data_IF_246744933677
#
_entry.id   IF_246744933677
#
_cell.length_a   1.000
_cell.length_b   1.000
_cell.length_c   1.000
_cell.angle_alpha   90.00
_cell.angle_beta   90.00
_cell.angle_gamma   90.00
#
_symmetry.space_group_name_H-M   'P 1'
#
loop_
_entity.id
_entity.type
_entity.pdbx_description
1 polymer ?
#
# COMPACT_ATOMS: atom_id res chain seq x y z
N UNK A 1 -16.15 -17.33 -21.31
CA UNK A 1 -15.11 -18.54 -21.92
C UNK A 1 -13.93 -17.65 -22.42
N UNK A 2 -13.15 -17.01 -21.92
CA UNK A 2 -11.45 -16.40 -22.69
C UNK A 2 -10.18 -16.78 -21.27
N UNK A 3 -9.93 -17.78 -21.50
CA UNK A 3 -8.40 -17.94 -21.13
C UNK A 3 -7.77 -16.86 -21.44
N UNK A 4 -7.05 -16.58 -20.24
CA UNK A 4 -5.91 -15.82 -20.76
C UNK A 4 -4.26 -16.92 -20.55
N UNK A 5 -4.03 -17.73 -21.63
CA UNK A 5 -2.75 -18.13 -21.66
C UNK A 5 -1.53 -16.93 -21.28
N UNK A 6 -0.74 -16.85 -20.72
CA UNK A 6 0.82 -16.65 -20.94
C UNK A 6 1.53 -16.97 -22.52
N UNK A 7 1.99 -15.70 -22.66
CA UNK A 7 2.52 -16.10 -24.34
C UNK A 7 3.80 -15.39 -23.98
N UNK A 8 4.95 -15.76 -23.92
CA UNK A 8 6.30 -14.94 -24.48
C UNK A 8 6.13 -14.65 -25.88
N UNK A 9 6.81 -13.69 -26.03
CA UNK A 9 7.87 -13.50 -27.27
C UNK A 9 7.76 -12.05 -28.22
N UNK A 10 8.96 -11.12 -27.98
CA UNK A 10 8.94 -10.54 -29.04
C UNK A 10 10.38 -9.34 -29.16
N UNK A 11 11.46 -9.85 -29.62
CA UNK A 11 12.89 -9.25 -29.52
C UNK A 11 13.23 -7.97 -30.24
N UNK A 12 14.15 -7.01 -29.96
CA UNK A 12 14.64 -6.40 -30.55
C UNK A 12 14.50 -5.05 -30.78
N UNK A 13 15.29 -3.86 -30.37
CA UNK A 13 16.49 -3.28 -30.87
C UNK A 13 17.33 -2.58 -29.96
N UNK A 14 18.45 -2.75 -29.64
CA UNK A 14 19.68 -1.88 -29.24
C UNK A 14 19.61 -0.75 -29.34
N UNK A 15 20.07 0.51 -28.44
CA UNK A 15 20.32 1.34 -28.13
C UNK A 15 21.67 1.62 -27.25
N UNK A 16 22.66 1.86 -26.92
CA UNK A 16 23.54 2.01 -25.64
C UNK A 16 23.26 2.96 -25.24
N UNK A 17 22.83 3.26 -24.17
CA UNK A 17 22.88 4.05 -22.70
C UNK A 17 23.64 3.30 -21.56
N UNK A 18 24.60 3.61 -21.12
CA UNK A 18 25.21 2.44 -19.76
C UNK A 18 23.95 2.84 -18.57
N UNK A 19 23.42 2.49 -18.46
CA UNK A 19 23.11 2.68 -17.24
C UNK A 19 23.79 1.26 -16.31
N UNK A 20 23.47 2.29 -14.93
CA UNK A 20 24.17 1.39 -13.75
C UNK A 20 23.63 0.46 -13.65
N UNK A 21 24.16 -1.11 -14.13
CA UNK A 21 23.28 -2.46 -14.36
C UNK A 21 22.42 -2.56 -13.15
N UNK A 22 21.59 -3.02 -13.48
CA UNK A 22 20.55 -3.96 -12.97
C UNK A 22 21.36 -5.33 -13.81
N UNK A 23 22.22 -5.96 -12.57
CA UNK A 23 23.03 -7.41 -13.17
C UNK A 23 21.36 -8.14 -12.61
N UNK A 24 21.50 -9.23 -13.67
CA UNK A 24 20.92 -10.64 -14.14
C UNK A 24 20.98 -11.37 -12.40
N UNK A 25 20.11 -11.84 -11.61
CA UNK A 25 20.11 -12.64 -10.40
C UNK A 25 21.60 -13.70 -11.03
N UNK A 26 22.25 -13.87 -10.79
CA UNK A 26 23.58 -14.81 -10.60
C UNK A 26 23.40 -15.68 -9.78
N UNK A 27 22.63 -17.11 -10.98
CA UNK A 27 23.10 -18.47 -9.96
C UNK A 27 24.42 -18.55 -9.12
N UNK A 28 24.09 -18.70 -8.14
CA UNK A 28 25.53 -18.61 -7.11
C UNK A 28 25.41 -17.60 -6.00
N UNK A 29 24.82 -18.60 -4.85
CA UNK A 29 24.52 -18.04 -3.43
C UNK A 29 25.18 -16.67 -3.27
N UNK A 30 24.25 -15.43 -3.07
CA UNK A 30 25.25 -14.17 -3.26
C UNK A 30 26.27 -14.34 -1.59
N UNK A 31 27.36 -14.09 -1.52
CA UNK A 31 28.18 -14.04 -0.66
C UNK A 31 28.14 -12.97 0.34
N UNK A 32 27.35 -12.97 1.46
CA UNK A 32 27.09 -11.67 1.92
C UNK A 32 28.49 -10.94 1.96
N UNK A 33 27.75 -9.81 1.58
CA UNK A 33 29.00 -7.85 1.39
C UNK A 33 30.05 -8.10 2.90
N UNK A 34 31.53 -8.25 2.51
CA UNK A 34 32.13 -8.68 3.66
C UNK A 34 32.12 -7.30 4.81
N UNK A 35 31.50 -6.17 4.17
CA UNK A 35 31.34 -4.92 5.25
C UNK A 35 30.34 -4.60 6.00
N UNK A 36 29.15 -6.00 5.69
CA UNK A 36 28.25 -5.85 6.43
C UNK A 36 28.61 -6.95 7.75
N UNK A 37 29.48 -7.47 7.72
CA UNK A 37 29.83 -8.42 9.20
C UNK A 37 30.34 -8.08 10.08
N UNK A 38 29.22 -8.51 11.19
CA UNK A 38 29.35 -7.83 12.41
C UNK A 38 28.81 -6.41 12.84
N UNK A 39 28.11 -5.65 11.31
CA UNK A 39 27.69 -4.91 11.58
C UNK A 39 26.51 -4.62 12.33
N UNK A 40 25.64 -4.47 13.24
CA UNK A 40 24.50 -3.72 13.80
C UNK A 40 23.22 -4.01 13.04
N UNK A 41 23.46 -4.02 11.42
CA UNK A 41 21.92 -4.34 10.85
C UNK A 41 22.34 -5.31 9.82
N UNK A 42 23.45 -5.95 10.48
CA UNK A 42 24.05 -7.03 8.99
C UNK A 42 22.47 -8.33 9.10
N UNK A 43 21.94 -8.61 9.61
CA UNK A 43 20.71 -9.25 9.86
C UNK A 43 20.00 -8.94 9.02
N UNK A 44 19.24 -7.43 9.25
CA UNK A 44 18.40 -7.04 8.59
C UNK A 44 18.57 -6.61 7.05
N UNK A 45 20.10 -6.36 6.85
CA UNK A 45 20.42 -6.07 5.36
C UNK A 45 20.53 -7.43 5.04
N UNK A 46 21.15 -8.72 5.22
CA UNK A 46 20.83 -9.72 4.94
C UNK A 46 19.64 -10.67 4.65
N UNK A 47 18.91 -9.81 5.17
CA UNK A 47 16.92 -10.54 5.54
C UNK A 47 16.51 -9.84 3.88
N UNK A 48 16.52 -8.40 3.53
CA UNK A 48 16.31 -7.83 2.78
C UNK A 48 17.23 -8.20 1.35
N UNK A 49 18.46 -8.52 1.28
CA UNK A 49 18.93 -9.19 -0.05
C UNK A 49 18.34 -10.40 0.13
N UNK A 50 18.28 -11.40 0.58
CA UNK A 50 17.55 -12.57 0.35
C UNK A 50 16.19 -12.43 -0.45
N UNK A 51 15.06 -11.38 0.27
CA UNK A 51 13.84 -10.93 -0.77
C UNK A 51 14.22 -10.23 -1.51
N UNK A 52 15.20 -10.18 -2.03
CA UNK A 52 15.75 -9.27 -3.44
C UNK A 52 14.96 -7.72 -3.34
N UNK A 53 15.10 -7.31 -2.60
CA UNK A 53 14.48 -5.75 -2.79
C UNK A 53 15.98 -5.16 -2.93
N UNK A 54 16.66 -4.98 -2.41
CA UNK A 54 18.12 -4.59 -2.14
C UNK A 54 19.29 -5.57 -2.72
N UNK A 55 19.68 -5.07 -3.49
CA UNK A 55 21.37 -5.92 -3.84
C UNK A 55 22.55 -4.62 -3.04
N UNK A 56 23.83 -5.12 -3.11
CA UNK A 56 25.23 -4.77 -3.21
C UNK A 56 25.51 -3.73 -4.34
N UNK A 57 26.38 -3.41 -3.87
CA UNK A 57 27.24 -2.78 -5.31
C UNK A 57 28.28 -3.94 -6.04
N UNK A 58 28.30 -3.16 -7.06
CA UNK A 58 29.15 -4.31 -8.30
C UNK A 58 30.68 -4.29 -7.86
N UNK A 59 30.97 -3.42 -6.80
CA UNK A 59 32.66 -3.82 -6.39
C UNK A 59 32.33 -4.67 -4.79
N UNK A 60 31.12 -5.58 -4.49
CA UNK A 60 30.64 -6.84 -3.57
C UNK A 60 30.65 -5.93 -2.18
N UNK A 61 30.39 -4.53 -2.41
CA UNK A 61 30.37 -3.88 -1.10
C UNK A 61 28.78 -3.88 -1.00
N UNK A 62 28.18 -3.34 0.69
CA UNK A 62 26.67 -2.68 0.97
C UNK A 62 27.21 -1.20 1.05
N UNK A 63 27.73 -0.92 1.36
CA UNK A 63 28.38 0.16 2.19
C UNK A 63 26.99 1.04 3.35
N UNK A 64 27.25 -0.06 4.15
CA UNK A 64 26.13 0.07 5.08
C UNK A 64 26.05 2.01 5.74
N UNK A 65 27.08 2.22 6.04
CA UNK A 65 26.97 4.01 6.52
C UNK A 65 27.21 4.90 5.52
N UNK A 66 26.80 4.48 4.45
CA UNK A 66 26.76 5.72 3.29
C UNK A 66 25.30 6.13 3.39
N UNK A 67 25.63 7.82 3.54
CA UNK A 67 24.17 8.65 3.35
C UNK A 67 23.23 8.15 2.42
N UNK A 68 21.98 7.63 2.08
CA UNK A 68 20.85 7.42 1.46
C UNK A 68 20.22 9.14 1.15
N UNK A 69 20.17 8.78 -0.60
CA UNK A 69 19.44 10.11 -0.76
C UNK A 69 18.29 9.78 -0.86
N UNK A 70 17.03 10.67 -1.95
CA UNK A 70 15.56 10.60 -1.65
C UNK A 70 15.37 9.56 -2.50
N UNK A 71 16.08 9.93 -3.61
CA UNK A 71 15.82 8.92 -4.89
C UNK A 71 15.71 7.67 -4.72
N UNK A 72 17.16 7.42 -4.17
CA UNK A 72 17.41 5.56 -3.64
C UNK A 72 16.51 5.48 -2.60
N UNK A 73 16.40 6.24 -1.67
CA UNK A 73 15.02 5.39 -0.56
C UNK A 73 13.89 5.34 -1.03
N UNK A 74 13.41 6.17 -1.80
CA UNK A 74 12.39 6.16 -2.97
C UNK A 74 11.97 4.69 -3.42
N UNK A 75 12.86 4.72 -4.42
CA UNK A 75 13.18 3.34 -5.45
C UNK A 75 13.67 2.01 -3.94
N UNK A 76 14.18 1.91 -3.26
CA UNK A 76 14.20 0.70 -2.24
C UNK A 76 12.50 0.69 -1.63
N UNK A 77 11.87 1.53 -1.38
CA UNK A 77 10.43 1.28 -0.18
C UNK A 77 9.95 1.20 -1.26
N UNK A 78 9.77 1.27 -2.88
CA UNK A 78 8.66 0.75 -3.97
C UNK A 78 8.80 -0.86 -4.32
N UNK A 79 10.30 -1.06 -4.33
CA UNK A 79 10.96 -2.50 -4.42
C UNK A 79 10.52 -3.57 -3.25
N UNK A 80 10.66 -2.52 -2.00
CA UNK A 80 9.91 -3.27 -1.25
C UNK A 80 8.51 -4.07 -0.79
N UNK A 81 8.03 -2.96 -1.26
CA UNK A 81 6.66 -3.03 -1.29
C UNK A 81 5.85 -3.69 -2.09
N UNK A 82 6.74 -4.15 -3.37
CA UNK A 82 6.49 -4.15 -5.53
C UNK A 82 5.51 -3.56 -5.78
N UNK A 83 5.96 -2.14 -5.42
CA UNK A 83 5.39 -1.70 -6.35
C UNK A 83 6.48 -0.51 -7.31
N UNK A 84 6.80 -1.86 -8.00
CA UNK A 84 7.68 -1.75 -9.34
C UNK A 84 6.99 -1.05 -10.29
N UNK A 85 7.78 -0.22 -10.99
CA UNK A 85 7.23 0.30 -12.42
C UNK A 85 6.37 -0.83 -13.54
N UNK A 86 6.67 -1.97 -13.71
CA UNK A 86 6.03 -3.13 -14.02
C UNK A 86 4.98 -3.26 -13.64
N UNK A 87 4.74 -3.26 -12.50
CA UNK A 87 3.58 -4.56 -11.68
C UNK A 87 2.50 -3.97 -11.77
N UNK A 88 1.48 -5.36 -11.89
CA UNK A 88 0.18 -4.86 -12.05
C UNK A 88 -0.23 -3.77 -11.19
N UNK A 89 -0.23 -4.06 -10.15
CA UNK A 89 -0.67 -2.67 -8.89
C UNK A 89 -0.99 -1.70 -9.94
N UNK A 90 0.47 -0.76 -9.93
CA UNK A 90 1.28 0.33 -10.31
C UNK A 90 0.51 0.24 -11.73
N UNK A 91 0.36 -0.83 -13.20
CA UNK A 91 -0.36 -0.74 -14.32
C UNK A 91 -1.58 0.27 -13.70
N UNK A 92 -2.70 -1.07 -12.89
CA UNK A 92 -3.64 -0.74 -12.52
C UNK A 92 -3.98 0.54 -12.22
N UNK A 93 -3.36 1.63 -11.29
CA UNK A 93 -3.33 2.21 -10.30
C UNK A 93 -3.26 3.78 -11.29
N UNK A 94 -2.36 3.42 -12.23
CA UNK A 94 -1.85 4.69 -13.51
C UNK A 94 -3.33 4.64 -14.27
N UNK A 95 -3.90 3.72 -14.69
CA UNK A 95 -4.93 3.59 -15.38
C UNK A 95 -6.23 4.10 -14.62
N UNK A 96 -6.26 3.96 -13.36
CA UNK A 96 -7.31 4.40 -12.60
C UNK A 96 -7.42 5.52 -11.40
N UNK A 97 -6.46 6.39 -11.32
CA UNK A 97 -6.19 7.78 -11.21
C UNK A 97 -5.80 8.88 -11.99
N UNK A 98 -6.24 9.98 -11.17
CA UNK A 98 -5.52 11.25 -11.82
C UNK A 98 -4.16 11.36 -12.02
N UNK A 99 -3.73 12.10 -12.84
CA UNK A 99 -2.41 12.19 -12.78
C UNK A 99 -2.02 13.52 -11.77
N UNK A 100 -0.58 13.06 -10.94
CA UNK A 100 -0.46 14.04 -10.25
C UNK A 100 0.27 15.11 -11.16
N UNK A 101 0.56 16.79 -10.82
CA UNK A 101 1.63 17.14 -11.37
C UNK A 101 2.79 16.56 -11.34
N UNK A 102 3.68 16.96 -12.41
CA UNK A 102 4.85 16.10 -12.88
C UNK A 102 6.05 16.81 -11.40
N UNK A 103 6.86 16.06 -11.09
CA UNK A 103 8.12 17.28 -10.31
C UNK A 103 8.95 17.89 -11.59
N UNK A 104 9.30 19.16 -11.03
CA UNK A 104 10.15 19.75 -12.06
C UNK A 104 11.29 19.67 -12.39
N UNK A 105 12.08 18.72 -11.36
CA UNK A 105 13.67 18.57 -11.38
C UNK A 105 13.87 17.45 -11.37
N UNK A 106 12.68 16.63 -11.99
CA UNK A 106 12.82 15.05 -12.39
C UNK A 106 12.92 14.60 -14.03
N UNK A 107 13.02 15.66 -14.72
CA UNK A 107 12.55 15.34 -16.03
C UNK A 107 14.09 14.29 -16.72
N UNK A 108 15.46 14.33 -16.53
CA UNK A 108 15.94 14.12 -16.86
C UNK A 108 16.64 13.03 -15.88
N UNK A 109 16.01 12.44 -14.68
CA UNK A 109 16.55 11.79 -13.62
C UNK A 109 15.94 10.42 -13.76
N UNK A 110 17.07 9.39 -13.53
CA UNK A 110 17.46 8.11 -13.98
C UNK A 110 16.25 7.26 -12.55
N UNK A 111 15.52 8.29 -11.70
CA UNK A 111 14.16 7.65 -10.96
C UNK A 111 12.95 7.89 -12.08
N UNK A 112 13.20 8.45 -13.39
CA UNK A 112 12.25 9.10 -13.86
C UNK A 112 11.97 8.34 -14.94
N UNK A 113 13.16 8.36 -15.61
CA UNK A 113 13.41 7.20 -16.54
C UNK A 113 13.41 5.96 -16.45
N UNK A 114 13.62 5.16 -15.17
CA UNK A 114 12.85 4.06 -15.07
C UNK A 114 11.42 3.56 -14.88
N UNK A 115 10.98 5.12 -14.56
CA UNK A 115 9.76 4.72 -14.40
C UNK A 115 9.05 4.66 -12.76
N UNK A 116 9.95 4.76 -11.87
CA UNK A 116 10.08 4.85 -10.14
C UNK A 116 9.38 6.01 -9.80
N UNK A 117 9.75 7.28 -10.46
CA UNK A 117 8.87 8.82 -10.18
C UNK A 117 7.52 8.34 -10.24
N UNK A 118 7.17 7.88 -11.19
CA UNK A 118 5.43 7.55 -11.68
C UNK A 118 4.87 6.27 -11.04
N UNK A 119 5.78 5.59 -10.63
CA UNK A 119 5.18 4.51 -9.94
C UNK A 119 4.99 5.26 -7.89
N UNK A 120 6.18 5.82 -7.75
CA UNK A 120 5.91 6.81 -6.03
C UNK A 120 4.73 7.73 -6.47
N UNK A 121 4.27 8.27 -7.75
CA UNK A 121 3.32 9.50 -7.25
C UNK A 121 1.67 8.59 -7.60
N UNK A 122 1.65 7.59 -8.32
CA UNK A 122 0.35 6.64 -9.00
C UNK A 122 0.41 5.96 -7.25
N UNK A 123 0.74 5.74 -6.76
CA UNK A 123 0.73 4.99 -5.55
C UNK A 123 0.67 5.89 -4.33
N UNK A 124 0.71 7.16 -4.09
CA UNK A 124 0.80 8.18 -3.69
C UNK A 124 1.92 8.37 -2.40
N UNK A 125 2.86 7.12 -2.30
CA UNK A 125 4.43 7.24 -1.81
C UNK A 125 5.16 8.53 -1.67
N UNK A 126 4.66 9.09 -3.04
CA UNK A 126 5.40 10.77 -3.26
C UNK A 126 4.03 11.51 -3.47
N UNK A 127 3.86 12.90 -3.24
CA UNK A 127 2.82 13.68 -3.42
C UNK A 127 3.20 14.97 -3.56
N UNK A 128 3.07 15.57 -4.85
CA UNK A 128 3.62 16.49 -5.25
C UNK A 128 3.85 17.67 -4.10
N UNK A 129 2.65 18.15 -3.50
CA UNK A 129 2.62 18.89 -2.88
C UNK A 129 3.30 18.91 -1.27
N UNK A 130 3.75 18.17 -0.85
CA UNK A 130 4.63 17.81 -0.07
C UNK A 130 6.11 18.37 -0.39
N UNK A 131 6.27 19.18 -1.49
CA UNK A 131 7.38 19.60 -2.13
C UNK A 131 7.65 20.79 -2.67
N UNK A 132 8.05 21.74 -1.69
CA UNK A 132 8.20 23.23 -2.02
C UNK A 132 8.49 23.42 -3.85
N UNK A 133 7.61 23.80 -4.12
CA UNK A 133 7.88 24.34 -5.59
C UNK A 133 7.83 23.29 -6.55
N UNK A 134 7.02 21.76 -6.15
CA UNK A 134 7.13 20.67 -6.86
C UNK A 134 8.69 20.02 -7.66
N UNK A 135 9.79 20.58 -6.46
CA UNK A 135 11.16 19.84 -6.22
C UNK A 135 11.43 19.21 -5.50
N UNK A 136 11.37 17.69 -5.94
CA UNK A 136 11.30 16.58 -5.10
C UNK A 136 13.07 16.64 -4.81
N UNK A 137 14.35 16.89 -5.54
CA UNK A 137 15.34 17.07 -4.80
C UNK A 137 15.68 15.80 -4.88
N UNK A 138 16.30 14.91 -5.50
CA UNK A 138 16.30 13.23 -5.53
C UNK A 138 17.74 13.01 -4.82
N UNK A 139 18.55 14.29 -5.18
CA UNK A 139 20.38 14.00 -4.56
C UNK A 139 20.37 14.22 -3.44
N UNK A 140 19.53 14.73 -2.74
CA UNK A 140 19.18 15.36 -1.20
C UNK A 140 19.75 13.81 -0.49
N UNK A 141 20.23 13.89 0.19
CA UNK A 141 19.93 12.77 1.75
C UNK A 141 18.82 13.31 2.25
N UNK A 142 18.20 11.64 2.85
CA UNK A 142 16.47 11.46 2.96
C UNK A 142 16.78 12.10 4.30
N UNK A 143 15.76 12.74 4.55
CA UNK A 143 15.60 12.83 6.11
C UNK A 143 14.31 12.61 6.92
N UNK A 144 15.01 12.11 8.23
CA UNK A 144 14.39 11.35 8.93
C UNK A 144 12.50 11.54 8.88
N UNK A 145 12.26 12.73 9.05
CA UNK A 145 10.95 13.18 8.68
C UNK A 145 10.47 12.66 7.02
N UNK A 146 11.03 12.58 6.04
CA UNK A 146 10.37 12.29 5.24
C UNK A 146 10.73 10.16 5.07
N UNK A 147 11.13 10.25 5.26
CA UNK A 147 10.94 8.57 5.71
C UNK A 147 9.94 8.18 6.60
N UNK A 148 9.45 9.08 7.83
CA UNK A 148 8.30 8.82 8.35
C UNK A 148 7.29 9.25 7.43
N UNK A 149 7.10 9.96 6.82
CA UNK A 149 5.99 10.43 5.98
C UNK A 149 5.80 9.19 4.33
N UNK A 150 6.75 8.66 4.09
CA UNK A 150 6.67 7.68 3.23
C UNK A 150 6.35 6.34 3.84
N UNK A 151 6.50 6.39 4.90
CA UNK A 151 6.53 4.62 5.52
C UNK A 151 5.32 4.94 5.94
N UNK A 152 4.34 5.79 6.79
CA UNK A 152 3.38 5.80 7.35
C UNK A 152 2.50 5.84 6.08
N UNK A 153 2.61 6.51 4.82
CA UNK A 153 1.75 6.29 3.45
C UNK A 153 1.67 4.62 3.25
N UNK A 154 2.95 3.96 3.60
CA UNK A 154 2.81 2.38 2.80
C UNK A 154 2.05 1.53 3.83
N UNK A 155 2.29 2.40 5.21
CA UNK A 155 0.94 1.56 5.87
C UNK A 155 -0.36 1.72 5.78
N UNK A 156 -0.73 2.82 5.05
CA UNK A 156 -1.99 3.55 4.59
C UNK A 156 -2.47 4.64 5.66
N UNK A 157 -1.48 5.04 6.74
CA UNK A 157 -1.94 5.66 7.69
C UNK A 157 -1.86 7.45 7.29
N UNK A 158 -2.45 7.74 6.47
CA UNK A 158 -2.45 9.18 5.74
C UNK A 158 -3.57 9.44 6.45
N UNK A 159 -4.77 9.51 6.59
CA UNK A 159 -5.39 9.93 7.26
C UNK A 159 -5.10 10.49 8.42
N UNK A 160 -4.52 9.65 9.38
CA UNK A 160 -3.63 9.62 10.71
C UNK A 160 -2.58 10.43 10.64
N UNK A 161 -1.76 10.34 9.80
CA UNK A 161 -0.50 11.17 9.20
C UNK A 161 -0.95 12.83 9.10
N UNK A 162 -1.90 13.04 8.56
CA UNK A 162 -2.66 14.62 8.16
C UNK A 162 -3.02 15.09 9.19
N UNK A 163 -2.85 14.51 10.56
CA UNK A 163 -3.44 14.85 12.22
C UNK A 163 -2.95 16.13 12.11
N UNK A 164 -3.06 17.23 12.40
CA UNK A 164 -2.25 18.87 12.93
C UNK A 164 -2.20 17.97 14.83
N UNK A 165 -0.99 17.76 15.05
CA UNK A 165 -1.09 17.67 16.30
C UNK A 165 -0.26 19.13 17.25
N UNK A 166 -0.28 19.54 18.38
CA UNK A 166 -0.05 20.71 19.06
C UNK A 166 1.37 20.19 19.71
N UNK A 167 1.93 18.79 19.84
CA UNK A 167 3.02 19.00 20.24
C UNK A 167 3.37 17.45 20.53
N UNK A 168 4.61 16.73 20.63
CA UNK A 168 5.10 14.90 20.52
C UNK A 168 6.17 15.25 21.99
N UNK A 169 6.12 14.07 22.45
CA UNK A 169 7.05 14.09 23.75
C UNK A 169 8.38 13.41 23.22
N UNK A 170 9.25 15.04 22.74
CA UNK A 170 10.33 14.88 22.46
C UNK A 170 10.80 16.65 22.82
N UNK A 171 12.42 16.79 22.94
CA UNK A 171 13.26 17.21 23.33
C UNK A 171 13.36 18.77 22.78
N UNK A 172 13.06 18.27 20.95
CA UNK A 172 13.36 18.63 19.91
C UNK A 172 11.77 19.36 19.16
N UNK A 173 10.74 18.78 19.60
CA UNK A 173 9.31 19.33 19.46
C UNK A 173 9.07 20.86 18.32
N UNK A 174 10.03 21.32 19.06
CA UNK A 174 9.90 22.63 18.12
C UNK A 174 10.50 23.01 16.85
N UNK A 175 10.98 21.57 16.81
CA UNK A 175 11.78 21.74 15.10
C UNK A 175 11.23 20.70 14.24
N UNK A 176 10.20 20.13 14.69
CA UNK A 176 9.12 19.30 14.03
C UNK A 176 7.35 20.23 13.61
N UNK A 177 7.64 20.65 12.10
CA UNK A 177 6.50 21.00 12.23
C UNK A 177 5.36 20.45 11.70
N UNK A 178 4.18 21.10 12.30
CA UNK A 178 2.55 20.49 12.58
C UNK A 178 2.23 19.37 11.58
N UNK A 179 2.22 19.99 10.30
CA UNK A 179 2.26 19.08 9.51
C UNK A 179 3.12 17.64 9.47
N UNK A 180 4.13 17.28 10.00
CA UNK A 180 5.19 16.61 10.19
C UNK A 180 4.82 15.65 11.38
N UNK A 181 4.24 16.17 12.18
CA UNK A 181 3.33 15.91 13.87
C UNK A 181 2.88 14.22 13.55
N UNK A 182 1.53 14.41 12.87
CA UNK A 182 1.14 12.93 12.42
C UNK A 182 1.70 12.22 12.12
N UNK A 183 2.66 12.73 10.93
CA UNK A 183 3.61 11.36 9.81
C UNK A 183 4.66 10.92 11.07
N UNK A 184 5.30 11.39 11.68
CA UNK A 184 6.17 11.17 13.22
C UNK A 184 5.33 10.06 13.98
N UNK A 185 4.48 10.81 14.07
CA UNK A 185 3.61 9.94 15.71
C UNK A 185 3.59 8.82 14.94
N UNK A 186 2.54 8.63 13.46
CA UNK A 186 2.43 7.18 13.38
C UNK A 186 3.16 6.33 13.13
N UNK A 187 4.47 6.82 12.35
CA UNK A 187 5.91 5.55 12.33
C UNK A 187 5.96 5.33 13.22
N UNK A 188 6.30 6.12 14.26
CA UNK A 188 6.97 5.47 15.67
C UNK A 188 5.94 4.96 16.56
N UNK A 189 4.63 4.87 16.24
CA UNK A 189 3.57 3.73 16.95
C UNK A 189 2.83 2.49 15.92
N UNK A 190 4.07 2.37 14.69
CA UNK A 190 4.03 1.72 13.86
C UNK A 190 5.40 0.69 14.43
N UNK A 191 6.57 1.09 15.55
CA UNK A 191 7.94 0.90 15.44
C UNK A 191 8.83 0.99 14.42
N UNK A 192 8.17 1.63 13.21
CA UNK A 192 9.27 1.98 12.46
C UNK A 192 10.33 2.77 12.47
N UNK A 193 9.99 3.93 13.04
CA UNK A 193 11.14 4.70 13.91
C UNK A 193 11.23 4.69 15.43
N UNK A 194 11.85 5.40 15.61
CA UNK A 194 12.27 5.58 17.54
C UNK A 194 12.98 7.19 17.65
N UNK A 195 12.62 7.72 18.75
CA UNK A 195 13.64 8.68 18.91
C UNK A 195 15.08 8.32 19.52
N UNK A 196 15.77 9.73 19.76
CA UNK A 196 16.97 9.16 20.29
C UNK A 196 17.05 8.57 21.73
N UNK A 197 18.36 8.34 22.53
CA UNK A 197 18.17 8.33 23.96
C UNK A 197 18.51 9.72 25.17
N UNK A 198 18.80 10.78 24.17
CA UNK A 198 18.64 11.93 24.79
C UNK A 198 17.03 12.72 24.40
N UNK A 199 16.47 12.01 24.05
CA UNK A 199 14.92 12.48 24.09
C UNK A 199 14.68 13.01 22.95
N UNK A 200 15.32 13.26 22.12
CA UNK A 200 14.99 14.00 20.66
C UNK A 200 14.39 12.72 19.69
N UNK A 201 14.10 13.52 18.42
CA UNK A 201 13.60 12.56 17.36
C UNK A 201 14.49 13.14 16.23
N UNK A 202 14.91 14.27 16.09
CA UNK A 202 15.80 14.84 14.95
C UNK A 202 15.13 14.90 13.63
N UNK A 203 14.16 15.44 13.27
CA UNK A 203 13.43 15.17 12.34
C UNK A 203 14.21 15.63 10.82
N UNK A 204 15.45 16.21 10.93
CA UNK A 204 15.97 16.65 9.79
C UNK A 204 17.53 16.04 9.66
N UNK A 205 17.97 15.09 10.66
CA UNK A 205 19.13 14.31 10.46
C UNK A 205 18.42 13.33 9.37
N UNK A 206 19.82 13.13 8.50
CA UNK A 206 19.72 12.72 7.42
C UNK A 206 20.11 11.07 8.03
N UNK A 207 19.78 9.88 7.04
CA UNK A 207 20.29 8.39 7.68
C UNK A 207 20.84 7.49 6.47
N UNK A 208 21.56 6.52 6.89
CA UNK A 208 22.50 6.01 6.22
C UNK A 208 21.91 4.47 5.85
N UNK A 209 22.17 4.22 4.75
CA UNK A 209 21.67 3.21 3.81
C UNK A 209 21.20 1.77 4.92
N UNK A 210 22.05 1.16 5.57
CA UNK A 210 21.69 1.01 7.07
C UNK A 210 20.31 0.94 8.05
N UNK A 211 20.73 2.19 7.87
CA UNK A 211 19.04 2.98 8.81
C UNK A 211 18.03 2.88 7.82
N UNK A 212 17.87 3.05 6.98
CA UNK A 212 16.58 2.95 5.88
C UNK A 212 16.36 1.71 5.49
N UNK A 213 17.15 0.16 5.49
CA UNK A 213 17.17 -1.27 5.09
C UNK A 213 15.90 -1.53 6.50
N UNK A 214 16.63 -1.26 7.67
CA UNK A 214 16.39 -1.41 9.24
C UNK A 214 14.73 -1.00 9.17
N UNK A 215 14.43 0.03 8.71
CA UNK A 215 13.00 1.05 8.78
C UNK A 215 12.03 0.80 7.95
N UNK A 216 12.75 -0.12 6.36
CA UNK A 216 11.64 -0.52 5.28
C UNK A 216 11.08 -1.54 6.29
N UNK A 217 12.29 -2.36 6.58
CA UNK A 217 12.19 -3.85 7.18
C UNK A 217 11.22 -4.25 8.64
N UNK A 218 11.36 -2.92 9.18
CA UNK A 218 10.50 -2.71 10.34
C UNK A 218 8.44 -2.58 9.48
N UNK A 219 8.39 -1.73 8.85
CA UNK A 219 7.54 -1.14 8.62
C UNK A 219 7.01 -2.56 7.65
N UNK A 220 7.80 -3.56 7.07
CA UNK A 220 7.45 -4.83 6.05
C UNK A 220 6.73 -5.68 7.11
N UNK A 221 7.63 -5.85 8.45
CA UNK A 221 7.28 -6.60 9.37
C UNK A 221 5.73 -6.24 9.83
N UNK A 222 5.36 -5.02 10.04
CA UNK A 222 4.32 -3.95 10.75
C UNK A 222 2.83 -4.39 9.35
N UNK A 223 3.29 -4.08 8.20
CA UNK A 223 2.83 -4.26 6.65
C UNK A 223 2.30 -5.52 6.79
N UNK A 224 2.77 -6.96 6.65
CA UNK A 224 2.94 -8.08 6.30
C UNK A 224 2.39 -9.01 7.60
N UNK A 225 1.71 -8.30 8.79
CA UNK A 225 1.24 -9.39 9.83
C UNK A 225 0.08 -9.83 9.51
N UNK A 226 -0.18 -10.86 9.87
CA UNK A 226 -1.04 -12.00 9.57
C UNK A 226 -1.64 -12.07 7.73
N UNK A 227 -0.92 -12.17 6.88
CA UNK A 227 -0.94 -12.47 5.45
C UNK A 227 -1.01 -13.70 5.41
N UNK A 228 -1.79 -14.46 4.20
CA UNK A 228 -2.23 -15.94 4.78
C UNK A 228 -2.89 -16.05 3.11
N UNK A 229 -2.66 -17.30 2.85
CA UNK A 229 -2.96 -17.65 0.90
C UNK A 229 -4.00 -19.26 1.50
N UNK A 230 -4.20 -19.07 2.75
CA UNK A 230 -5.52 -20.50 3.21
C UNK A 230 -6.56 -19.97 3.54
N UNK A 231 -7.14 -19.05 2.61
CA UNK A 231 -8.68 -18.79 2.90
C UNK A 231 -9.01 -18.32 1.34
N UNK A 232 -9.98 -19.25 1.29
CA UNK A 232 -10.80 -19.12 -0.10
C UNK A 232 -12.04 -18.12 0.34
N UNK A 233 -11.81 -16.80 -0.92
CA UNK A 233 -12.90 -15.89 -1.11
C UNK A 233 -13.86 -16.22 -2.03
N UNK A 234 -14.79 -15.73 -1.84
CA UNK A 234 -16.19 -16.01 -3.20
C UNK A 234 -16.96 -14.88 -2.42
N UNK A 235 -17.04 -14.21 -3.87
CA UNK A 235 -18.42 -12.90 -3.86
C UNK A 235 -19.79 -13.90 -4.49
N UNK A 236 -20.91 -13.18 -3.89
CA UNK A 236 -21.97 -13.80 -4.38
C UNK A 236 -22.56 -12.80 -4.53
N UNK A 237 -23.85 -12.62 -5.42
CA UNK A 237 -24.28 -11.33 -5.99
C UNK A 237 -25.74 -11.95 -6.11
N UNK A 238 -26.82 -11.99 -5.59
CA UNK A 238 -28.02 -11.72 -5.40
C UNK A 238 -28.68 -10.60 -6.60
N UNK A 239 -28.90 -11.61 -8.03
CA UNK A 239 -29.25 -10.94 -9.08
C UNK A 239 -31.13 -11.17 -9.47
N UNK A 240 -32.09 -10.50 -8.85
CA UNK A 240 -33.74 -10.73 -9.11
C UNK A 240 -34.11 -12.46 -8.57
N UNK A 241 -33.32 -12.95 -7.51
CA UNK A 241 -33.43 -14.44 -7.32
C UNK A 241 -32.37 -15.39 -8.34
N UNK A 242 -31.40 -14.90 -8.63
CA UNK A 242 -30.60 -15.77 -9.62
C UNK A 242 -29.10 -15.08 -8.70
N UNK A 243 -29.42 -16.12 -7.77
CA UNK A 243 -27.71 -16.24 -7.23
C UNK A 243 -26.59 -16.58 -7.90
N UNK A 244 -25.70 -15.43 -8.00
CA UNK A 244 -24.53 -16.16 -9.00
C UNK A 244 -22.92 -15.82 -8.05
N UNK A 245 -22.34 -16.74 -7.79
CA UNK A 245 -21.65 -16.95 -6.76
C UNK A 245 -19.74 -16.82 -7.76
N UNK A 246 -18.71 -16.18 -7.51
CA UNK A 246 -17.60 -16.16 -7.96
C UNK A 246 -16.83 -16.55 -7.22
N UNK A 247 -15.55 -17.36 -7.13
CA UNK A 247 -14.79 -17.55 -6.26
C UNK A 247 -13.45 -17.00 -7.10
N UNK A 248 -12.86 -15.63 -6.23
CA UNK A 248 -11.58 -14.96 -6.48
C UNK A 248 -10.40 -15.44 -7.06
N UNK A 249 -9.55 -15.67 -7.68
CA UNK A 249 -8.58 -16.21 -7.93
C UNK A 249 -7.11 -15.64 -7.32
N UNK A 250 -6.44 -16.33 -6.43
CA UNK A 250 -5.54 -15.97 -5.67
C UNK A 250 -5.89 -14.58 -4.86
N UNK A 251 -7.00 -14.56 -4.17
CA UNK A 251 -7.03 -12.55 -3.45
C UNK A 251 -6.18 -12.80 -2.57
N UNK A 252 -5.76 -11.33 -2.53
CA UNK A 252 -4.74 -10.84 -1.52
C UNK A 252 -6.10 -10.90 -0.14
N UNK A 253 -5.48 -11.47 0.89
CA UNK A 253 -6.20 -11.78 2.58
C UNK A 253 -5.22 -12.12 3.63
N UNK A 254 -5.50 -11.05 4.46
CA UNK A 254 -4.80 -10.99 5.79
C UNK A 254 -5.83 -10.93 7.51
N UNK A 255 -5.49 -11.84 8.23
CA UNK A 255 -5.81 -11.93 9.36
C UNK A 255 -4.83 -11.27 10.70
N UNK A 256 -5.61 -10.28 10.79
CA UNK A 256 -5.09 -9.76 12.16
C UNK A 256 -5.88 -9.56 13.19
N UNK A 257 -5.43 -9.54 14.40
CA UNK A 257 -6.47 -9.65 15.65
C UNK A 257 -7.58 -9.97 15.39
N UNK A 258 -7.89 -11.44 14.73
CA UNK A 258 -8.78 -12.20 14.30
C UNK A 258 -9.69 -11.31 13.27
N UNK A 259 -9.44 -10.56 12.71
CA UNK A 259 -10.24 -9.59 11.85
C UNK A 259 -9.72 -10.16 10.05
N UNK A 260 -10.80 -10.55 9.93
CA UNK A 260 -9.92 -10.95 7.90
C UNK A 260 -10.20 -10.05 7.16
N UNK A 261 -9.33 -9.69 6.57
CA UNK A 261 -9.42 -8.74 5.63
C UNK A 261 -9.03 -8.78 3.98
N UNK A 262 -9.65 -8.17 3.30
CA UNK A 262 -9.52 -8.57 1.18
C UNK A 262 -9.30 -7.37 0.71
N UNK A 263 -8.72 -7.60 -0.65
CA UNK A 263 -8.23 -6.69 -0.92
C UNK A 263 -9.99 -5.61 -1.63
N UNK A 264 -9.76 -4.47 -1.14
CA UNK A 264 -11.15 -3.78 -2.46
C UNK A 264 -10.70 -3.92 -3.20
N UNK A 265 -10.37 -3.85 -4.24
CA UNK A 265 -9.59 -4.06 -5.71
C UNK A 265 -10.53 -5.94 -6.24
N UNK A 266 -10.17 -6.98 -5.54
CA UNK A 266 -10.57 -8.09 -5.72
C UNK A 266 -11.78 -8.12 -5.14
N UNK A 267 -12.64 -7.85 -4.15
CA UNK A 267 -13.84 -7.60 -3.89
C UNK A 267 -14.83 -7.07 -5.41
N UNK A 268 -14.42 -5.88 -5.02
CA UNK A 268 -15.10 -5.12 -6.17
C UNK A 268 -15.46 -5.65 -7.53
N UNK A 269 -14.11 -5.75 -8.05
CA UNK A 269 -13.67 -6.97 -8.91
C UNK A 269 -14.95 -8.30 -9.07
N UNK A 270 -14.76 -8.80 -8.21
CA UNK A 270 -15.10 -10.06 -7.85
C UNK A 270 -16.75 -9.65 -8.06
N UNK A 271 -17.55 -8.92 -7.54
CA UNK A 271 -18.92 -8.16 -7.91
C UNK A 271 -19.23 -8.07 -9.19
N UNK A 272 -18.32 -7.02 -9.64
CA UNK A 272 -18.70 -6.94 -11.27
C UNK A 272 -18.69 -8.27 -11.80
N UNK A 273 -17.90 -9.34 -11.53
CA UNK A 273 -18.28 -10.47 -12.56
C UNK A 273 -19.08 -11.69 -12.32
N UNK A 274 -19.57 -10.87 -10.85
CA UNK A 274 -20.60 -12.15 -10.09
C UNK A 274 -22.19 -11.65 -11.05
N UNK A 275 -21.79 -9.86 -10.75
CA UNK A 275 -23.10 -8.74 -11.32
C UNK A 275 -23.56 -8.68 -12.84
N UNK A 276 -23.13 -9.25 -13.69
CA UNK A 276 -23.37 -9.06 -14.96
C UNK A 276 -24.87 -9.11 -15.45
N UNK A 277 -25.24 -7.99 -16.31
CA UNK A 277 -24.44 -7.21 -16.95
C UNK A 277 -23.73 -5.97 -16.32
N UNK A 278 -24.01 -5.65 -15.47
CA UNK A 278 -24.12 -4.06 -14.73
C UNK A 278 -21.68 -4.56 -15.23
N UNK A 279 -21.72 -3.34 -14.76
CA UNK A 279 -19.90 -2.57 -15.31
C UNK A 279 -19.74 -1.94 -14.04
N UNK A 280 -18.44 -2.19 -12.98
CA UNK A 280 -18.23 -1.42 -12.30
C UNK A 280 -17.14 -0.58 -12.80
N UNK A 281 -16.85 0.42 -12.90
CA UNK A 281 -15.63 1.28 -12.72
C UNK A 281 -15.23 1.94 -11.50
N UNK A 282 -14.00 1.06 -11.30
CA UNK A 282 -12.85 1.71 -10.83
C UNK A 282 -11.99 3.04 -10.82
N UNK A 283 -12.14 3.40 -9.46
CA UNK A 283 -10.90 4.84 -9.10
C UNK A 283 -10.20 5.04 -8.11
N UNK A 284 -9.11 5.46 -8.56
CA UNK A 284 -7.97 5.66 -7.44
C UNK A 284 -7.25 6.81 -7.20
N UNK A 285 -7.57 7.53 -5.93
CA UNK A 285 -7.17 8.27 -5.31
C UNK A 285 -5.68 8.34 -4.40
N UNK A 286 -4.62 8.63 -5.09
CA UNK A 286 -3.02 8.24 -4.53
C UNK A 286 -3.03 9.11 -2.81
N UNK A 287 -3.65 10.38 -3.27
CA UNK A 287 -3.34 11.49 -2.42
C UNK A 287 -3.99 10.95 -0.93
N UNK A 288 -5.54 10.35 -1.20
CA UNK A 288 -5.88 9.86 -0.24
C UNK A 288 -6.20 8.83 0.34
N UNK A 289 -4.94 7.59 -0.41
CA UNK A 289 -5.38 6.55 -0.66
C UNK A 289 -6.62 6.28 -0.55
N UNK A 290 -7.70 6.18 -1.34
CA UNK A 290 -8.99 5.45 -1.48
C UNK A 290 -9.50 5.44 -2.67
N UNK A 291 -9.78 3.61 -2.85
CA UNK A 291 -10.44 3.58 -4.01
C UNK A 291 -12.01 3.69 -4.12
N UNK A 292 -12.64 4.21 -5.29
CA UNK A 292 -14.23 4.22 -5.38
C UNK A 292 -14.50 3.06 -7.01
N UNK A 293 -15.98 2.32 -5.85
CA UNK A 293 -16.42 1.39 -7.31
C UNK A 293 -17.88 1.78 -7.44
N UNK A 294 -17.93 2.35 -8.82
CA UNK A 294 -19.63 2.48 -9.32
C UNK A 294 -20.22 1.59 -9.45
N UNK A 295 -21.29 1.01 -9.36
CA UNK A 295 -22.71 -0.24 -9.49
C UNK A 295 -23.70 0.55 -9.33
N UNK A 296 -23.91 1.91 -10.31
CA UNK A 296 -25.54 2.26 -10.13
C UNK A 296 -25.55 3.16 -8.96
N UNK A 297 -23.94 3.64 -7.98
CA UNK A 297 -24.26 4.30 -6.86
C UNK A 297 -22.36 4.44 -6.62
N UNK A 298 -21.86 4.95 -5.53
CA UNK A 298 -20.60 5.27 -5.59
C UNK A 298 -20.26 4.53 -3.93
N UNK A 299 -19.27 3.62 -3.97
CA UNK A 299 -18.73 2.91 -3.04
C UNK A 299 -17.49 3.34 -2.82
N UNK A 300 -16.85 3.51 -1.40
CA UNK A 300 -15.60 3.89 -1.31
C UNK A 300 -15.09 3.58 -0.14
N UNK A 301 -13.65 2.96 -0.28
CA UNK A 301 -12.88 2.52 1.08
C UNK A 301 -11.60 3.50 1.16
N UNK A 302 -11.25 3.85 2.30
CA UNK A 302 -9.65 4.67 2.10
C UNK A 302 -8.84 3.78 3.46
N UNK A 303 -7.99 4.15 3.42
CA UNK A 303 -6.78 3.06 4.08
C UNK A 303 -6.89 3.96 5.31
N UNK A 304 -6.94 3.09 6.26
CA UNK A 304 -6.80 4.02 7.67
C UNK A 304 -8.22 4.35 8.26
N UNK A 305 -9.33 4.73 7.35
CA UNK A 305 -10.26 4.83 8.04
C UNK A 305 -11.37 3.38 8.02
N UNK A 306 -12.03 3.30 9.48
CA UNK A 306 -13.24 2.99 9.90
C UNK A 306 -15.11 3.38 8.43
N UNK A 307 -14.91 4.30 8.21
CA UNK A 307 -16.05 4.77 7.50
C UNK A 307 -15.63 4.86 6.05
N UNK A 308 -16.56 3.81 5.61
CA UNK A 308 -16.87 3.45 4.05
C UNK A 308 -18.54 4.44 3.66
N UNK A 309 -18.37 5.16 2.51
CA UNK A 309 -19.83 5.81 1.86
C UNK A 309 -19.81 4.75 1.07
N UNK A 310 -21.16 4.31 0.64
CA UNK A 310 -22.11 3.73 -0.01
C UNK A 310 -23.70 4.49 -0.68
N UNK A 311 -23.14 5.24 -1.63
CA UNK A 311 -23.99 5.89 -2.37
C UNK A 311 -24.90 5.37 -3.13
N UNK A 312 -26.15 4.91 -2.77
CA UNK A 312 -27.29 3.99 -4.33
C UNK A 312 -28.20 5.72 -4.62
N UNK A 313 -28.74 5.00 -6.04
CA UNK A 313 -29.02 5.76 -7.05
C UNK A 313 -30.21 6.46 -6.04
N UNK A 314 -30.99 7.66 -6.22
CA UNK A 314 -31.50 8.78 -5.41
C UNK A 314 -33.21 8.04 -5.73
N UNK A 315 -33.78 7.13 -5.83
CA UNK A 315 -35.03 6.30 -6.34
C UNK A 315 -35.74 6.27 -4.54
N UNK A 316 -34.49 6.60 -3.28
CA UNK A 316 -35.52 6.74 -2.45
C UNK A 316 -35.42 7.54 -1.26
N UNK A 317 -35.77 8.23 -1.16
CA UNK A 317 -35.96 9.71 -0.50
C UNK A 317 -35.19 9.75 1.13
N UNK A 318 -35.28 8.54 1.62
CA UNK A 318 -35.34 8.72 3.21
C UNK A 318 -33.48 8.15 3.70
N UNK A 319 -32.66 7.49 2.55
CA UNK A 319 -31.16 7.29 2.24
C UNK A 319 -30.62 8.50 1.99
N UNK A 320 -30.31 9.32 2.86
CA UNK A 320 -28.76 9.97 2.56
C UNK A 320 -27.68 9.07 2.83
N UNK A 321 -26.71 9.05 1.54
CA UNK A 321 -26.01 8.31 1.56
C UNK A 321 -25.19 7.67 2.99
N UNK A 322 -25.17 6.87 3.53
CA UNK A 322 -25.51 6.06 4.31
C UNK A 322 -24.05 5.87 4.84
N UNK A 323 -23.53 6.66 5.46
CA UNK A 323 -21.77 6.58 5.74
C UNK A 323 -21.89 5.30 6.76
N UNK A 324 -21.09 4.16 6.48
CA UNK A 324 -21.14 2.33 7.19
C UNK A 324 -20.38 3.02 7.59
N UNK A 325 -20.04 1.88 8.85
CA UNK A 325 -18.58 2.12 9.49
C UNK A 325 -18.03 0.63 9.42
N UNK A 326 -16.90 0.52 9.21
CA UNK A 326 -15.95 -0.88 9.06
C UNK A 326 -15.65 -1.53 10.26
N UNK A 327 -15.97 -2.59 10.47
CA UNK A 327 -15.65 -3.15 11.81
C UNK A 327 -14.41 -2.86 12.54
N UNK A 328 -13.41 -2.66 11.93
CA UNK A 328 -11.89 -1.93 11.65
C UNK A 328 -11.43 -0.95 11.06
N UNK A 329 -10.51 -0.34 11.21
CA UNK A 329 -10.15 0.25 10.03
C UNK A 329 -9.92 -0.63 9.07
N UNK A 330 -9.99 0.36 7.84
CA UNK A 330 -9.12 -0.41 6.44
C UNK A 330 -7.19 -0.23 6.58
N UNK A 331 -6.84 -1.24 6.33
CA UNK A 331 -4.89 -1.08 6.20
C UNK A 331 -4.87 -1.22 4.72
N UNK A 332 -3.56 -1.00 4.03
CA UNK A 332 -2.67 -1.57 3.10
C UNK A 332 -1.93 -2.48 3.33
N UNK A 333 -1.83 -3.28 2.20
CA UNK A 333 -0.95 -4.38 2.16
C UNK A 333 -0.42 -3.85 0.30
N UNK A 334 0.48 -3.58 0.65
CA UNK A 334 1.22 -3.54 -0.62
C UNK A 334 0.61 -2.79 -1.93
N UNK A 335 0.40 -1.78 -1.41
CA UNK A 335 -0.24 -0.64 -2.58
C UNK A 335 -1.91 -0.43 -2.75
N UNK A 336 -2.47 -2.12 -2.09
CA UNK A 336 -3.74 -2.30 -2.13
C UNK A 336 -4.30 -2.16 -0.67
N UNK A 337 -5.45 -1.72 -0.91
CA UNK A 337 -6.31 -1.34 0.18
C UNK A 337 -7.31 -2.81 0.87
N UNK A 338 -6.93 -3.05 1.84
CA UNK A 338 -7.67 -3.97 2.33
C UNK A 338 -8.52 -3.95 3.26
N UNK A 339 -9.60 -4.80 2.67
CA UNK A 339 -11.07 -4.02 4.28
C UNK A 339 -11.41 -5.17 4.95
N UNK A 340 -11.69 -4.90 6.18
CA UNK A 340 -12.10 -5.74 6.68
C UNK A 340 -13.44 -6.41 6.87
N UNK A 341 -13.44 -7.88 6.57
CA UNK A 341 -14.78 -8.56 6.01
C UNK A 341 -15.45 -9.13 6.90
N UNK A 342 -14.60 -9.62 8.02
CA UNK A 342 -14.89 -10.68 9.07
C UNK A 342 -14.15 -10.28 10.47
N UNK A 343 -14.67 -10.31 11.46
CA UNK A 343 -14.06 -10.25 13.06
C UNK A 343 -14.38 -11.30 13.87
N UNK A 344 -13.93 -11.85 14.92
CA UNK A 344 -14.21 -13.28 15.82
C UNK A 344 -15.14 -12.47 16.86
N UNK A 345 -14.60 -11.00 16.83
CA UNK A 345 -15.32 -9.68 18.17
C UNK A 345 -16.49 -9.23 17.57
N UNK A 346 -16.99 -9.17 16.94
CA UNK A 346 -17.86 -8.62 16.44
C UNK A 346 -19.11 -8.03 17.52
N UNK A 347 -19.66 -7.61 18.08
CA UNK A 347 -20.83 -7.20 18.82
C UNK A 347 -22.03 -7.59 17.78
N UNK A 348 -23.14 -8.64 17.77
CA UNK A 348 -24.23 -8.80 16.92
C UNK A 348 -24.97 -7.69 16.57
N UNK A 349 -24.80 -6.77 17.46
CA UNK A 349 -25.66 -5.57 17.25
C UNK A 349 -25.08 -4.45 16.30
N UNK A 350 -23.60 -4.57 15.75
CA UNK A 350 -22.92 -3.95 14.94
C UNK A 350 -22.38 -4.81 13.73
N UNK A 351 -23.40 -6.30 13.72
CA UNK A 351 -23.63 -6.85 12.37
C UNK A 351 -25.10 -6.16 11.03
N UNK A 352 -25.73 -5.27 11.98
CA UNK A 352 -26.93 -4.58 11.46
C UNK A 352 -25.83 -3.53 10.10
N UNK A 353 -25.03 -3.16 10.25
CA UNK A 353 -24.35 -1.70 9.75
C UNK A 353 -24.53 -2.25 8.15
N UNK A 354 -23.51 -3.81 8.35
CA UNK A 354 -22.98 -4.63 7.31
C UNK A 354 -23.61 -5.49 6.61
N UNK A 355 -24.96 -5.57 5.70
CA UNK A 355 -25.12 -6.84 4.97
C UNK A 355 -24.18 -7.25 4.26
N UNK A 356 -22.43 -7.13 4.56
CA UNK A 356 -21.91 -7.22 3.76
C UNK A 356 -20.84 -8.01 4.84
N UNK A 357 -21.34 -8.42 6.11
CA UNK A 357 -20.56 -9.72 6.80
C UNK A 357 -20.77 -11.22 5.91
N UNK A 358 -20.15 -11.29 5.15
CA UNK A 358 -20.16 -12.71 4.59
C UNK A 358 -19.99 -14.01 5.56
N UNK A 359 -20.70 -14.89 5.09
CA UNK A 359 -20.43 -15.65 6.41
C UNK A 359 -18.79 -16.46 5.78
N UNK A 360 -18.47 -16.45 7.34
CA UNK A 360 -17.52 -17.37 7.60
C UNK A 360 -17.52 -18.99 7.59
N UNK A 361 -16.95 -19.60 6.98
CA UNK A 361 -16.94 -21.04 7.24
C UNK A 361 -15.75 -21.52 7.92
N UNK A 362 -15.96 -21.53 9.20
CA UNK A 362 -14.23 -22.19 9.54
C UNK A 362 -13.70 -23.74 9.16
N UNK A 363 -14.71 -24.62 9.02
CA UNK A 363 -14.30 -25.83 8.45
C UNK A 363 -13.46 -25.77 6.98
N UNK A 364 -14.24 -24.70 6.53
CA UNK A 364 -14.06 -24.92 4.97
C UNK A 364 -12.92 -23.72 4.91
N UNK A 365 -12.25 -22.67 5.78
CA UNK A 365 -11.71 -21.58 5.59
C UNK A 365 -12.11 -20.95 4.21
N UNK A 366 -13.56 -20.31 4.32
CA UNK A 366 -13.91 -20.27 3.16
C UNK A 366 -14.73 -19.04 3.30
N UNK A 367 -14.43 -17.57 2.98
CA UNK A 367 -15.12 -16.36 2.93
C UNK A 367 -16.29 -16.21 1.86
N UNK A 368 -17.58 -15.99 1.98
CA UNK A 368 -18.67 -15.33 1.67
C UNK A 368 -18.88 -14.02 1.18
N UNK A 369 -18.83 -13.41 0.32
CA UNK A 369 -19.28 -11.86 0.54
C UNK A 369 -20.45 -11.90 -0.47
N UNK A 370 -21.44 -11.68 0.55
CA UNK A 370 -22.88 -11.34 -0.48
C UNK A 370 -23.12 -10.01 -1.05
N UNK A 371 -23.21 -9.86 -1.83
CA UNK A 371 -23.72 -8.19 -2.44
C UNK A 371 -25.74 -8.63 -2.74
N UNK A 372 -25.54 -7.51 -2.14
CA UNK A 372 -27.04 -7.42 -2.16
C UNK A 372 -27.36 -6.46 -3.41
N UNK A 373 -27.98 -6.73 -4.42
CA UNK A 373 -28.75 -5.67 -5.14
C UNK A 373 -29.54 -4.88 -4.41
N UNK A 374 -29.77 -3.16 -4.92
CA UNK A 374 -30.80 -2.75 -4.16
C UNK A 374 -31.92 -2.66 -4.26
N UNK A 375 -32.39 -3.55 -5.07
CA UNK A 375 -33.69 -4.24 -5.56
C UNK A 375 -33.91 -5.42 -5.24
N UNK A 376 -33.56 -6.48 -3.83
CA UNK A 376 -33.91 -7.49 -3.56
C UNK A 376 -34.86 -7.04 -1.98
N UNK A 377 -36.10 -6.70 -2.29
CA UNK A 377 -36.79 -7.03 -1.29
C UNK A 377 -36.75 -8.25 -1.09
N UNK A 378 -35.95 -9.23 0.01
CA UNK A 378 -36.64 -10.25 0.23
C UNK A 378 -36.50 -9.99 1.84
N UNK A 379 -37.22 -9.96 2.71
CA UNK A 379 -38.22 -10.02 4.13
C UNK A 379 -36.79 -10.43 5.21
#
# INVERSE_FOLDING_TARGET
>A
MRAWSRGLLGLLAAAMVTPLASAAPAEGGATSPADIQGHWAQEEIQRAMDAGWIDGYPDGTFQPEQTITRAEFTKLLLDAIHLTPDSETVAWMKGASQAQAPMEDMADHWLTEGGWMDAALVSGMVVTQDYNYHNFRPEKPIARYEIALMTTRALGQVKEGNQLLDSLDYTDDNTILPWMKGYVNEAVKAGVLYGYPDGSFQPHATSTRAEAVVMIQRMLDRMEEGVTDRVTVQVSCDNWGNERTVTLDDPTVQVVDGTLYVSARDALEGWDAAAEPYQCTLSWDPITQRIDGTFGGVTSFQAGSRSCTYDMLPAVEDLSASKMQLVAPARMLYGEVMIPVYSKDINPQEKILFNWLGGWDEETKTMTLPMKTPWSTAP
#
